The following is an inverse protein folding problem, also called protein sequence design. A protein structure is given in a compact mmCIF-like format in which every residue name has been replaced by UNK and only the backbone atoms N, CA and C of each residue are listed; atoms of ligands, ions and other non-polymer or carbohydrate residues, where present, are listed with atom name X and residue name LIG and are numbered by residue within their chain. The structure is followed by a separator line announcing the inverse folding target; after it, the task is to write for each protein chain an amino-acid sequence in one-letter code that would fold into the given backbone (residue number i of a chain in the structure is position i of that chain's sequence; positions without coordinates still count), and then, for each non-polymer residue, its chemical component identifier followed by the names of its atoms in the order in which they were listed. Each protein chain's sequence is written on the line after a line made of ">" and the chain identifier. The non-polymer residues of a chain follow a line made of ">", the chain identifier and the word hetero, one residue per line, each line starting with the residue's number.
data_IF_955800268363
#
_entry.id   IF_955800268363
#
_cell.length_a   1.000
_cell.length_b   1.000
_cell.length_c   1.000
_cell.angle_alpha   90.00
_cell.angle_beta   90.00
_cell.angle_gamma   90.00
#
_symmetry.space_group_name_H-M   'P 1'
#
loop_
_entity.id
_entity.type
_entity.pdbx_description
1 polymer ?
#
# COMPACT_ATOMS: atom_id res chain seq x y z
N UNK A 1 14.41 -20.38 -18.93
CA UNK A 1 14.46 -18.90 -18.42
C UNK A 1 15.05 -18.17 -19.66
N UNK A 2 15.81 -18.71 -20.22
CA UNK A 2 16.26 -18.03 -21.78
C UNK A 2 15.57 -17.67 -22.36
N UNK A 3 14.47 -18.52 -22.40
CA UNK A 3 12.92 -18.21 -22.83
C UNK A 3 11.78 -17.81 -22.59
N UNK A 4 11.79 -17.68 -21.18
CA UNK A 4 10.86 -17.10 -20.71
C UNK A 4 11.08 -15.67 -20.92
N UNK A 5 12.75 -15.27 -21.00
CA UNK A 5 12.95 -13.81 -20.66
C UNK A 5 13.43 -13.42 -21.76
N UNK A 6 13.39 -14.41 -23.01
CA UNK A 6 13.11 -13.87 -24.38
C UNK A 6 11.52 -13.36 -24.70
N UNK A 7 10.43 -14.09 -23.98
CA UNK A 7 8.83 -14.07 -24.10
C UNK A 7 8.58 -12.89 -23.57
N UNK A 8 9.12 -12.41 -22.46
CA UNK A 8 8.90 -11.26 -21.48
C UNK A 8 9.28 -10.09 -21.91
N UNK A 9 10.36 -10.32 -22.83
CA UNK A 9 10.86 -8.63 -23.71
C UNK A 9 9.86 -8.46 -24.94
N UNK A 10 8.84 -9.07 -24.92
CA UNK A 10 7.72 -8.53 -26.01
C UNK A 10 6.39 -8.98 -25.27
N UNK A 11 5.24 -7.66 -25.11
CA UNK A 11 3.52 -7.96 -24.54
C UNK A 11 3.12 -9.14 -25.63
N UNK A 12 3.20 -9.84 -26.64
CA UNK A 12 2.65 -10.49 -27.22
C UNK A 12 3.28 -12.22 -26.82
N UNK A 13 4.66 -11.70 -25.99
CA UNK A 13 5.34 -13.44 -25.30
C UNK A 13 4.79 -13.41 -23.96
N UNK A 14 4.68 -12.29 -23.17
CA UNK A 14 3.85 -12.32 -21.68
C UNK A 14 3.01 -13.38 -22.07
N UNK A 15 2.28 -13.44 -22.43
CA UNK A 15 0.49 -14.25 -22.46
C UNK A 15 1.29 -16.36 -22.80
N UNK A 16 2.32 -16.15 -23.50
CA UNK A 16 2.62 -17.54 -23.25
C UNK A 16 3.75 -18.03 -22.51
N UNK A 17 4.92 -17.02 -22.17
CA UNK A 17 5.29 -16.92 -20.37
C UNK A 17 4.66 -17.30 -19.87
N UNK A 18 3.63 -17.25 -19.20
CA UNK A 18 2.64 -16.84 -18.24
C UNK A 18 1.52 -18.66 -18.57
N UNK A 19 1.63 -19.25 -19.65
CA UNK A 19 1.10 -20.41 -20.18
C UNK A 19 2.48 -21.40 -19.79
N UNK A 20 3.32 -21.15 -20.08
CA UNK A 20 4.50 -22.26 -19.76
C UNK A 20 4.92 -21.80 -17.79
N UNK A 21 4.71 -20.40 -17.59
CA UNK A 21 5.05 -21.26 -15.97
C UNK A 21 3.58 -21.70 -15.19
N UNK A 22 2.41 -21.65 -15.84
CA UNK A 22 1.38 -22.14 -14.97
C UNK A 22 1.22 -23.70 -15.30
N UNK A 23 1.58 -24.22 -16.60
CA UNK A 23 1.86 -26.02 -16.67
C UNK A 23 3.02 -26.42 -16.00
N UNK A 24 3.73 -25.67 -15.96
CA UNK A 24 5.11 -25.78 -15.16
C UNK A 24 4.41 -25.64 -13.15
N UNK A 25 4.00 -24.88 -12.87
CA UNK A 25 2.94 -24.80 -11.20
C UNK A 25 2.90 -26.27 -11.19
N UNK A 26 1.14 -26.07 -11.76
CA UNK A 26 0.19 -28.01 -12.14
C UNK A 26 1.47 -28.99 -12.20
N UNK A 27 2.60 -29.31 -12.59
CA UNK A 27 3.56 -29.93 -12.81
C UNK A 27 3.55 -31.03 -14.29
N UNK A 28 2.98 -30.54 -15.49
CA UNK A 28 3.33 -30.52 -16.55
C UNK A 28 4.67 -30.62 -17.35
N UNK A 29 5.59 -29.88 -16.59
CA UNK A 29 6.68 -29.87 -17.41
C UNK A 29 8.08 -30.69 -17.04
N UNK A 30 7.49 -31.89 -16.83
CA UNK A 30 8.79 -33.14 -17.04
C UNK A 30 9.66 -32.90 -16.23
N UNK A 31 10.11 -32.08 -15.10
CA UNK A 31 11.28 -31.97 -13.97
C UNK A 31 11.87 -30.89 -14.30
N UNK A 32 11.43 -29.75 -15.31
CA UNK A 32 11.93 -28.53 -15.70
C UNK A 32 11.50 -27.53 -14.10
N UNK A 33 12.40 -26.45 -13.89
CA UNK A 33 11.61 -25.96 -12.83
C UNK A 33 12.17 -24.36 -13.14
N UNK A 34 11.51 -23.31 -13.07
CA UNK A 34 11.77 -22.04 -13.22
C UNK A 34 12.48 -21.45 -11.88
N UNK A 35 13.50 -20.56 -12.25
CA UNK A 35 14.09 -19.73 -11.34
C UNK A 35 12.97 -18.65 -10.38
N UNK A 36 13.37 -17.90 -9.37
CA UNK A 36 12.92 -16.99 -8.93
C UNK A 36 12.83 -15.88 -9.94
N UNK A 37 14.00 -15.66 -10.57
CA UNK A 37 14.08 -14.98 -12.09
C UNK A 37 13.33 -14.67 -12.80
N UNK A 38 13.02 -15.58 -13.17
CA UNK A 38 12.09 -16.22 -14.25
C UNK A 38 10.60 -16.12 -14.31
N UNK A 39 10.29 -15.95 -12.80
CA UNK A 39 8.79 -15.86 -12.23
C UNK A 39 8.79 -13.99 -12.13
N UNK A 40 9.84 -13.72 -11.41
CA UNK A 40 9.63 -12.35 -11.25
C UNK A 40 9.97 -11.51 -12.40
N UNK A 41 10.60 -11.75 -13.34
CA UNK A 41 10.27 -10.99 -14.74
C UNK A 41 8.77 -11.30 -15.62
N UNK A 42 8.18 -12.09 -15.50
CA UNK A 42 6.84 -12.93 -15.67
C UNK A 42 6.34 -11.75 -15.20
N UNK A 43 5.89 -11.49 -13.44
CA UNK A 43 5.01 -10.90 -13.16
C UNK A 43 5.56 -9.56 -13.43
N UNK A 44 6.66 -8.99 -13.42
CA UNK A 44 6.51 -7.59 -13.33
C UNK A 44 6.10 -7.32 -15.21
N UNK A 45 6.12 -8.38 -15.71
CA UNK A 45 6.27 -8.10 -17.37
C UNK A 45 4.38 -8.24 -17.53
N UNK A 46 3.69 -9.09 -16.84
CA UNK A 46 2.32 -9.00 -17.01
C UNK A 46 2.06 -7.60 -16.33
N UNK A 47 2.29 -6.96 -14.82
CA UNK A 47 1.82 -6.14 -14.48
C UNK A 47 2.29 -4.41 -15.20
N UNK A 48 3.46 -4.64 -16.02
CA UNK A 48 3.54 -3.83 -17.59
C UNK A 48 3.04 -3.77 -18.07
N UNK A 49 2.12 -4.20 -18.64
CA UNK A 49 1.47 -4.83 -19.74
C UNK A 49 0.18 -3.47 -19.30
N UNK A 50 -0.41 -3.90 -17.96
CA UNK A 50 -1.29 -2.07 -17.71
C UNK A 50 -2.75 -2.60 -18.12
N UNK A 51 -2.95 -3.73 -18.85
CA UNK A 51 -4.04 -4.07 -19.23
C UNK A 51 -5.29 -4.77 -17.89
N UNK A 52 -6.39 -4.64 -17.85
CA UNK A 52 -7.55 -5.13 -16.87
C UNK A 52 -7.53 -6.27 -16.18
N UNK A 53 -6.69 -7.48 -17.31
CA UNK A 53 -6.22 -8.86 -16.74
C UNK A 53 -5.26 -9.30 -16.56
N UNK A 54 -4.11 -8.18 -16.96
CA UNK A 54 -2.95 -9.10 -15.70
C UNK A 54 -2.74 -9.00 -14.71
N UNK A 55 -2.76 -8.05 -13.79
CA UNK A 55 -2.76 -8.29 -12.49
C UNK A 55 -3.84 -9.34 -11.79
N UNK A 56 -4.97 -9.56 -11.88
CA UNK A 56 -5.17 -10.98 -11.95
C UNK A 56 -4.27 -12.04 -12.72
N UNK A 57 -4.24 -11.90 -13.47
CA UNK A 57 -3.82 -13.58 -14.21
C UNK A 57 -2.10 -13.31 -13.12
N UNK A 58 -1.51 -12.23 -12.77
CA UNK A 58 -0.38 -12.11 -11.81
C UNK A 58 -0.57 -12.96 -10.61
N UNK A 59 -1.54 -12.46 -9.91
CA UNK A 59 -2.31 -12.87 -8.37
C UNK A 59 -2.09 -14.31 -8.64
N UNK A 60 -2.76 -14.52 -9.76
CA UNK A 60 -3.23 -16.22 -9.59
C UNK A 60 -2.18 -17.21 -10.04
N UNK A 61 -1.04 -16.57 -10.75
CA UNK A 61 0.33 -17.41 -10.77
C UNK A 61 1.05 -17.21 -9.08
N UNK A 62 1.21 -16.11 -8.79
CA UNK A 62 1.81 -15.90 -7.25
C UNK A 62 0.93 -16.92 -6.35
N UNK A 63 -0.44 -16.95 -6.03
CA UNK A 63 -1.09 -17.71 -5.31
C UNK A 63 -0.76 -19.52 -5.56
N UNK A 64 -1.19 -19.70 -7.01
CA UNK A 64 -0.32 -20.91 -7.43
C UNK A 64 0.98 -21.62 -6.93
N UNK A 65 1.60 -20.61 -7.10
CA UNK A 65 3.20 -20.54 -6.05
C UNK A 65 3.32 -20.98 -4.91
N UNK A 66 2.82 -19.95 -4.05
CA UNK A 66 2.41 -19.90 -2.20
C UNK A 66 1.96 -21.38 -2.43
N UNK A 67 0.62 -21.87 -2.76
CA UNK A 67 0.21 -23.07 -2.42
C UNK A 67 0.70 -24.33 -3.07
N UNK A 68 1.73 -24.28 -4.04
CA UNK A 68 2.55 -25.73 -4.66
C UNK A 68 2.97 -26.26 -3.24
N UNK A 69 2.75 -27.46 -3.57
CA UNK A 69 3.19 -28.66 -2.81
C UNK A 69 4.68 -29.04 -2.44
N UNK A 70 5.14 -28.89 -3.69
CA UNK A 70 6.38 -28.79 -3.97
C UNK A 70 7.33 -28.05 -3.34
N UNK A 71 8.34 -28.00 -2.20
CA UNK A 71 9.31 -27.68 -1.48
C UNK A 71 10.24 -26.64 -2.28
N UNK A 72 10.62 -27.29 -3.37
CA UNK A 72 11.73 -25.96 -4.25
C UNK A 72 10.87 -25.16 -4.75
N UNK A 73 9.81 -25.28 -5.37
CA UNK A 73 8.64 -23.97 -6.09
C UNK A 73 8.46 -23.14 -4.22
N UNK A 74 8.07 -23.52 -3.63
CA UNK A 74 8.05 -22.71 -2.14
C UNK A 74 9.33 -21.81 -1.87
N UNK A 75 10.60 -22.18 -2.29
CA UNK A 75 11.71 -21.47 -1.93
C UNK A 75 11.90 -20.48 -2.52
N UNK A 76 11.36 -21.10 -4.05
CA UNK A 76 11.94 -19.69 -5.07
C UNK A 76 10.62 -18.73 -4.74
N UNK A 77 9.89 -18.55 -4.47
CA UNK A 77 9.22 -17.53 -3.81
C UNK A 77 9.42 -16.70 -3.43
N UNK A 78 9.86 -15.16 -3.27
CA UNK A 78 10.19 -13.84 -2.89
C UNK A 78 9.04 -13.24 -2.82
N UNK A 79 8.98 -11.98 -2.03
CA UNK A 79 8.60 -11.14 -2.07
C UNK A 79 8.60 -9.93 -2.83
N UNK A 80 9.61 -9.89 -3.32
CA UNK A 80 10.04 -9.00 -4.83
C UNK A 80 8.83 -9.11 -5.72
N UNK A 81 8.40 -10.74 -5.99
CA UNK A 81 7.43 -10.76 -7.43
C UNK A 81 6.14 -10.43 -6.82
N UNK A 82 5.85 -10.43 -5.73
CA UNK A 82 4.21 -10.23 -5.33
C UNK A 82 3.93 -8.47 -5.52
N UNK A 83 4.92 -7.57 -4.62
CA UNK A 83 5.06 -6.12 -4.57
C UNK A 83 4.86 -5.48 -5.60
N UNK A 84 4.96 -5.91 -6.95
CA UNK A 84 4.66 -5.17 -8.18
C UNK A 84 2.96 -5.49 -8.85
N UNK A 85 2.67 -6.93 -8.41
CA UNK A 85 1.02 -7.52 -8.76
C UNK A 85 0.37 -6.74 -7.52
N UNK A 86 0.48 -6.69 -6.53
CA UNK A 86 -0.20 -6.02 -4.84
C UNK A 86 -0.27 -4.32 -5.93
N UNK A 87 0.83 -3.52 -5.97
CA UNK A 87 0.94 -2.22 -6.73
C UNK A 87 -0.42 -2.54 -8.17
N UNK A 88 -0.06 -3.27 -9.25
CA UNK A 88 -0.92 -3.46 -9.80
C UNK A 88 -2.44 -3.16 -9.88
N UNK A 89 -2.58 -4.40 -8.67
CA UNK A 89 -3.58 -4.79 -8.54
C UNK A 89 -4.89 -3.63 -7.92
N UNK A 90 -3.93 -2.82 -7.34
CA UNK A 90 -4.26 -1.42 -6.52
C UNK A 90 -4.77 -0.30 -7.42
N UNK A 91 -4.15 -0.14 -7.99
CA UNK A 91 -3.98 0.60 -9.25
C UNK A 91 -5.17 0.62 -10.72
N UNK A 92 -5.86 -0.66 -10.25
CA UNK A 92 -6.50 -1.23 -11.37
C UNK A 92 -7.89 -1.28 -10.44
N UNK A 93 -7.82 -0.44 -9.28
CA UNK A 93 -9.12 -0.30 -8.16
C UNK A 93 -9.56 -1.68 -7.42
N UNK A 94 -8.62 -2.76 -7.51
CA UNK A 94 -8.64 -4.12 -7.01
C UNK A 94 -8.27 -4.30 -5.19
N UNK A 95 -8.20 -2.76 -4.50
CA UNK A 95 -8.05 -2.52 -3.33
C UNK A 95 -7.70 -3.75 -2.13
N UNK A 96 -9.09 -4.39 -2.29
CA UNK A 96 -9.66 -5.78 -1.74
C UNK A 96 -8.60 -6.32 -1.79
N UNK A 97 -8.52 -6.88 -3.11
CA UNK A 97 -7.26 -8.31 -3.34
C UNK A 97 -5.99 -7.71 -3.18
N UNK A 98 -5.65 -6.69 -3.67
CA UNK A 98 -4.52 -6.11 -3.26
C UNK A 98 -4.05 -6.47 -1.56
N UNK A 99 -4.78 -6.01 -1.06
CA UNK A 99 -4.21 -6.08 0.40
C UNK A 99 -4.63 -7.72 0.70
N UNK A 100 -5.48 -8.67 0.14
CA UNK A 100 -5.49 -10.01 0.39
C UNK A 100 -4.37 -10.73 0.38
N UNK A 101 -3.87 -10.01 -0.87
CA UNK A 101 -2.68 -10.97 -1.30
C UNK A 101 -1.40 -10.35 -0.83
N UNK A 102 -1.31 -9.15 -0.53
CA UNK A 102 -0.17 -8.47 0.80
C UNK A 102 -0.62 -9.71 2.18
N UNK A 103 -1.77 -9.73 2.70
CA UNK A 103 -1.87 -10.92 4.07
C UNK A 103 -1.12 -12.18 3.77
N UNK A 104 -1.25 -12.72 2.63
CA UNK A 104 -1.54 -14.18 2.11
C UNK A 104 0.60 -13.69 1.81
N UNK A 105 0.85 -13.03 1.19
CA UNK A 105 2.62 -13.09 1.35
C UNK A 105 2.91 -12.67 2.64
N UNK A 106 2.77 -12.32 3.90
CA UNK A 106 2.87 -11.91 4.99
C UNK A 106 3.17 -12.87 5.64
N UNK A 107 1.99 -13.71 5.45
CA UNK A 107 1.83 -15.43 6.32
C UNK A 107 2.83 -16.05 6.08
N UNK A 108 3.04 -16.07 4.80
CA UNK A 108 3.68 -17.55 4.12
C UNK A 108 5.06 -17.47 4.52
N UNK A 109 5.25 -15.77 4.02
CA UNK A 109 7.12 -15.54 4.44
C UNK A 109 7.92 -15.58 6.33
N UNK A 110 6.35 -15.02 6.94
CA UNK A 110 7.02 -14.41 7.94
C UNK A 110 7.12 -15.76 9.17
N UNK A 111 5.97 -16.74 8.82
CA UNK A 111 6.36 -18.21 9.56
C UNK A 111 7.85 -18.77 8.91
N UNK A 112 8.70 -17.85 7.85
CA UNK A 112 9.90 -18.57 7.19
C UNK A 112 11.11 -18.40 7.61
N UNK A 113 10.68 -16.64 7.07
CA UNK A 113 12.03 -16.05 7.05
C UNK A 113 12.93 -15.61 8.18
N UNK A 114 14.26 -15.11 7.63
CA UNK A 114 15.33 -14.52 8.96
C UNK A 114 14.38 -13.28 8.82
N UNK A 115 14.80 -12.46 10.61
CA UNK A 115 14.75 -10.88 10.67
C UNK A 115 15.79 -9.96 9.42
N UNK A 116 15.98 -10.56 9.02
CA UNK A 116 16.82 -10.04 7.64
C UNK A 116 15.62 -9.91 6.48
N UNK A 117 15.11 -11.03 5.94
CA UNK A 117 14.02 -10.85 4.98
C UNK A 117 12.69 -10.29 5.54
N UNK A 118 12.17 -10.49 6.50
CA UNK A 118 11.60 -9.70 7.13
C UNK A 118 11.73 -7.91 6.90
N UNK A 119 12.62 -7.45 7.24
CA UNK A 119 12.59 -5.64 6.81
C UNK A 119 13.08 -5.38 5.73
N UNK A 120 13.16 -6.27 4.35
CA UNK A 120 13.15 -6.04 3.11
C UNK A 120 11.82 -5.64 2.57
N UNK A 121 10.52 -7.03 3.10
CA UNK A 121 10.10 -7.27 2.50
C UNK A 121 8.40 -6.22 2.36
N UNK A 122 8.13 -6.14 3.46
CA UNK A 122 6.92 -4.81 3.75
C UNK A 122 7.50 -3.65 2.69
N UNK A 123 8.33 -3.01 2.81
CA UNK A 123 8.34 -1.11 2.81
C UNK A 123 7.60 -0.92 1.31
N UNK A 124 7.99 -1.64 0.52
CA UNK A 124 7.45 -1.05 -1.24
C UNK A 124 5.97 -1.32 -1.11
N UNK A 125 5.91 -2.62 -1.11
CA UNK A 125 4.13 -2.82 -1.00
C UNK A 125 3.72 -1.86 0.12
N UNK A 126 3.78 -1.87 0.84
CA UNK A 126 2.73 -1.14 1.98
C UNK A 126 3.04 0.25 1.69
N UNK A 127 4.03 1.02 1.58
CA UNK A 127 4.07 2.39 0.69
C UNK A 127 3.71 2.57 -0.67
N UNK A 128 3.49 1.13 -1.55
CA UNK A 128 2.82 1.67 -2.78
C UNK A 128 1.32 1.51 -2.66
N UNK A 129 0.52 0.63 -1.71
CA UNK A 129 -1.03 0.93 -1.26
C UNK A 129 -1.29 2.03 -0.59
N UNK A 130 -0.14 2.65 0.48
CA UNK A 130 -0.47 3.81 1.01
C UNK A 130 -0.58 5.26 0.09
N UNK A 131 0.28 4.66 -0.89
CA UNK A 131 0.66 5.72 -2.14
C UNK A 131 -0.65 6.27 -3.08
N UNK A 132 -0.84 5.16 -2.92
CA UNK A 132 -2.21 4.81 -4.08
C UNK A 132 -3.53 6.01 -3.12
N UNK A 133 -3.63 5.19 -1.84
CA UNK A 133 -4.74 5.65 -1.04
C UNK A 133 -4.74 6.98 -0.74
N UNK A 134 -3.20 7.33 -1.20
CA UNK A 134 -3.15 8.50 -0.55
C UNK A 134 -3.94 9.72 -2.07
N UNK A 135 -4.10 8.87 -2.68
CA UNK A 135 -4.30 10.14 -3.87
C UNK A 135 -5.82 10.08 -4.43
N UNK A 136 -6.60 8.63 -3.58
CA UNK A 136 -8.10 8.77 -3.37
C UNK A 136 -8.67 9.38 -2.58
N UNK A 137 -10.28 10.22 -2.67
CA UNK A 137 -10.85 10.55 -1.80
C UNK A 137 -12.20 9.55 -0.82
N UNK A 138 -11.50 8.21 -0.80
CA UNK A 138 -12.36 7.52 0.06
C UNK A 138 -12.26 7.36 1.39
N UNK A 139 -13.41 7.84 2.37
CA UNK A 139 -13.36 7.97 3.45
C UNK A 139 -12.74 6.36 4.33
N UNK A 140 -13.29 5.24 3.65
CA UNK A 140 -12.97 3.99 4.30
C UNK A 140 -11.06 4.09 4.32
N UNK A 141 -10.52 4.45 3.09
CA UNK A 141 -8.84 4.37 3.16
C UNK A 141 -8.52 4.89 4.37
N UNK A 142 -8.78 5.65 4.88
CA UNK A 142 -8.01 6.26 6.15
C UNK A 142 -7.97 5.46 7.49
N UNK A 143 -9.48 4.41 7.06
CA UNK A 143 -9.14 3.25 8.71
C UNK A 143 -7.79 2.16 7.81
N UNK A 144 -8.35 1.79 6.65
CA UNK A 144 -7.39 0.93 6.27
C UNK A 144 -6.32 1.21 6.17
N UNK A 145 -5.78 2.35 5.58
CA UNK A 145 -4.29 2.84 6.32
C UNK A 145 -3.69 2.58 7.64
N UNK A 146 -4.39 3.20 8.88
CA UNK A 146 -4.41 2.39 10.61
C UNK A 146 -4.18 1.18 10.32
N UNK A 147 -5.16 0.29 9.46
CA UNK A 147 -4.93 -1.22 10.21
C UNK A 147 -3.72 -2.18 9.28
N UNK A 148 -3.12 -1.16 7.74
CA UNK A 148 -2.00 -1.12 7.29
C UNK A 148 -1.07 -0.97 8.01
N UNK A 149 -1.24 -0.10 9.03
CA UNK A 149 0.08 0.36 9.82
C UNK A 149 0.57 -0.53 11.04
N UNK A 150 -0.94 -0.76 11.49
CA UNK A 150 -0.89 -2.30 12.46
C UNK A 150 -0.64 -3.19 11.90
N UNK A 151 -0.61 -3.38 10.56
CA UNK A 151 -0.25 -4.43 10.25
C UNK A 151 1.03 -5.13 10.53
N UNK A 152 2.10 -3.70 9.45
CA UNK A 152 3.69 -3.26 9.81
C UNK A 152 3.71 -3.78 11.40
N UNK A 153 3.04 -3.28 11.97
CA UNK A 153 4.01 -2.95 13.31
C UNK A 153 3.90 -4.71 13.75
N UNK A 154 2.52 -5.04 13.11
CA UNK A 154 2.38 -6.90 14.32
C UNK A 154 3.24 -7.39 13.83
N UNK A 155 3.70 -7.56 12.68
CA UNK A 155 4.89 -8.54 12.10
C UNK A 155 6.53 -7.84 11.77
N UNK A 156 6.89 -6.54 12.33
CA UNK A 156 7.58 -6.12 12.85
C UNK A 156 8.59 -5.32 11.48
N UNK A 157 7.87 -4.83 10.80
CA UNK A 157 7.98 -4.27 9.48
C UNK A 157 9.04 -3.03 9.81
N UNK A 158 9.86 -2.94 9.39
CA UNK A 158 10.37 -0.94 9.28
C UNK A 158 9.71 -0.61 8.70
N UNK A 159 9.23 0.90 9.63
CA UNK A 159 8.47 1.89 8.71
C UNK A 159 10.00 3.05 7.87
N UNK A 160 9.35 3.70 6.88
CA UNK A 160 10.69 4.90 6.49
C UNK A 160 10.08 5.80 6.52
N UNK A 161 10.72 7.06 6.07
CA UNK A 161 10.42 8.11 6.22
C UNK A 161 8.86 8.69 5.42
N UNK A 162 8.41 7.68 4.41
CA UNK A 162 7.29 8.21 3.83
C UNK A 162 6.24 6.98 4.42
N UNK A 163 5.95 6.36 4.98
CA UNK A 163 5.13 5.15 5.58
C UNK A 163 4.02 6.45 6.48
N UNK A 164 4.50 7.17 7.34
CA UNK A 164 3.64 8.15 8.38
C UNK A 164 3.22 8.81 7.26
N UNK A 165 3.90 9.64 6.25
CA UNK A 165 3.33 11.01 5.81
C UNK A 165 1.99 10.67 4.41
N UNK A 166 2.55 9.48 4.11
CA UNK A 166 1.15 8.66 3.16
C UNK A 166 -0.22 8.42 4.00
N UNK A 167 0.24 7.65 4.76
CA UNK A 167 -1.03 7.37 5.91
C UNK A 167 -1.84 8.42 6.39
N UNK A 168 -1.03 10.10 6.52
CA UNK A 168 -1.50 10.94 7.03
C UNK A 168 -2.35 11.59 5.71
N UNK A 169 -1.72 11.42 4.80
CA UNK A 169 -2.96 12.14 3.39
C UNK A 169 -3.76 10.78 3.23
N UNK A 170 -3.66 9.71 3.37
CA UNK A 170 -4.68 9.16 3.16
C UNK A 170 -5.95 9.44 4.36
N UNK A 171 -6.26 10.37 5.09
CA UNK A 171 -6.71 10.96 6.25
C UNK A 171 -7.33 11.69 6.01
N UNK A 172 -5.85 13.10 5.54
CA UNK A 172 -6.79 14.52 4.68
C UNK A 172 -7.62 14.26 3.66
N UNK A 173 -7.67 13.72 2.81
CA UNK A 173 -8.43 13.11 1.83
C UNK A 173 -9.96 12.36 2.48
N UNK A 174 -9.64 11.75 3.90
CA UNK A 174 -11.15 11.38 3.86
C UNK A 174 -12.26 12.15 4.20
N UNK A 175 -11.55 13.32 4.83
CA UNK A 175 -12.61 14.41 5.01
C UNK A 175 -12.74 14.12 6.73
N UNK A 176 -12.70 13.28 7.25
CA UNK A 176 -12.49 13.11 8.63
C UNK A 176 -11.78 13.48 9.77
N UNK A 177 -11.92 15.01 9.68
CA UNK A 177 -10.92 15.45 10.71
C UNK A 177 -11.65 14.96 12.24
N UNK A 178 -12.22 13.93 12.61
CA UNK A 178 -13.05 13.88 13.81
C UNK A 178 -11.78 13.50 14.91
N UNK A 179 -12.41 13.09 15.65
CA UNK A 179 -12.36 12.69 17.41
C UNK A 179 -10.60 11.91 17.48
N UNK A 180 -10.93 11.13 17.07
CA UNK A 180 -9.92 9.68 16.71
C UNK A 180 -9.09 9.97 16.14
N UNK A 181 -8.75 11.04 15.54
CA UNK A 181 -7.72 11.41 15.46
C UNK A 181 -6.99 11.67 16.31
N UNK A 182 -7.03 11.35 18.07
CA UNK A 182 -5.93 11.68 18.94
C UNK A 182 -5.39 10.44 19.04
N UNK A 183 -5.76 9.41 19.23
CA UNK A 183 -5.57 7.96 19.12
C UNK A 183 -4.88 7.52 18.11
N UNK A 184 -4.84 8.26 16.90
CA UNK A 184 -3.62 7.44 15.76
C UNK A 184 -2.73 8.60 15.79
N UNK A 185 -3.13 10.36 16.11
CA UNK A 185 -1.99 11.35 16.16
C UNK A 185 -1.18 10.81 17.58
N UNK A 186 -1.47 10.30 18.11
CA UNK A 186 -0.98 9.91 19.77
C UNK A 186 0.24 8.68 18.80
N UNK A 187 -0.16 7.68 18.19
CA UNK A 187 0.33 6.44 17.70
C UNK A 187 1.12 6.95 16.83
N UNK A 188 0.73 8.10 15.90
CA UNK A 188 1.82 8.60 14.31
C UNK A 188 2.62 9.24 15.24
N UNK A 189 2.03 10.39 16.32
CA UNK A 189 3.31 10.97 17.53
C UNK A 189 4.26 10.36 17.45
N UNK A 190 4.01 9.31 18.38
CA UNK A 190 4.71 8.39 19.14
C UNK A 190 5.51 7.44 18.30
N UNK A 191 5.23 7.35 16.96
CA UNK A 191 5.86 6.18 16.18
C UNK A 191 6.95 7.32 15.40
N UNK A 192 6.87 8.39 15.44
CA UNK A 192 7.12 9.18 14.11
C UNK A 192 8.80 9.83 15.30
N UNK A 193 8.07 10.07 16.39
CA UNK A 193 8.96 11.04 17.60
C UNK A 193 9.95 9.48 17.94
N UNK A 194 9.40 8.04 18.18
CA UNK A 194 10.54 7.29 18.39
C UNK A 194 11.19 7.09 16.93
N UNK A 195 10.86 7.34 15.51
CA UNK A 195 11.43 6.96 14.37
C UNK A 195 12.47 8.41 14.20
N UNK A 196 12.03 9.75 14.71
CA UNK A 196 12.96 11.18 14.55
C UNK A 196 13.66 11.17 16.04
N UNK A 197 13.80 10.62 17.30
CA UNK A 197 14.85 10.21 17.54
C UNK A 197 16.19 9.90 17.06
N UNK A 198 16.41 9.11 16.02
CA UNK A 198 17.70 8.92 15.37
C UNK A 198 17.73 10.42 14.49
N UNK A 199 17.06 11.40 14.33
CA UNK A 199 17.28 12.13 13.20
C UNK A 199 18.65 13.32 14.21
N UNK A 200 19.42 14.25 13.32
CA UNK A 200 19.78 15.47 14.05
C UNK A 200 18.40 16.37 14.32
N UNK A 201 19.13 16.80 15.95
CA UNK A 201 17.86 17.32 16.64
C UNK A 201 17.59 19.06 15.98
N UNK A 202 18.37 19.92 14.82
CA UNK A 202 17.83 20.67 14.26
C UNK A 202 17.19 20.59 13.00
N UNK A 203 17.35 18.72 12.51
CA UNK A 203 16.15 18.06 11.49
C UNK A 203 14.93 17.67 11.80
N UNK A 204 14.63 17.37 13.49
CA UNK A 204 13.77 17.11 14.14
C UNK A 204 13.00 18.18 14.61
N UNK A 205 13.33 19.24 14.69
CA UNK A 205 12.43 20.56 15.34
C UNK A 205 12.32 21.29 14.04
N UNK A 206 12.49 21.27 12.64
CA UNK A 206 12.25 21.65 11.50
C UNK A 206 11.16 20.41 11.04
N UNK A 207 11.36 19.40 10.71
CA UNK A 207 10.24 18.01 10.92
C UNK A 207 9.14 18.41 12.17
N UNK A 208 9.16 18.77 12.77
CA UNK A 208 8.04 19.15 14.37
C UNK A 208 7.35 20.11 13.81
N UNK A 209 7.84 21.38 13.73
CA UNK A 209 7.46 22.72 13.33
C UNK A 209 6.71 22.82 12.35
N UNK A 210 7.10 22.11 10.66
CA UNK A 210 6.17 21.45 9.79
C UNK A 210 4.92 20.91 10.31
N UNK A 211 5.35 20.28 11.37
CA UNK A 211 3.95 19.28 11.33
C UNK A 211 2.71 19.77 12.52
N UNK A 212 3.57 20.41 13.35
CA UNK A 212 2.53 21.54 13.75
C UNK A 212 1.92 22.47 13.43
N UNK A 213 2.32 23.26 12.61
CA UNK A 213 2.03 24.36 11.81
C UNK A 213 1.14 23.59 10.28
N UNK A 214 1.03 22.63 10.37
CA UNK A 214 0.01 22.14 9.68
C UNK A 214 -1.28 21.49 10.11
N UNK A 215 -1.35 21.01 11.16
CA UNK A 215 -1.83 20.88 12.29
C UNK A 215 -2.93 21.95 12.88
N UNK A 216 -2.57 23.24 12.82
CA UNK A 216 -2.87 24.34 13.78
C UNK A 216 -3.81 25.19 12.56
N UNK A 217 -2.60 25.66 11.40
CA UNK A 217 -3.71 25.81 10.24
C UNK A 217 -5.00 26.09 9.96
N UNK A 218 -4.93 24.23 9.82
CA UNK A 218 -6.21 23.81 9.50
C UNK A 218 -7.41 24.17 10.05
N UNK A 219 -7.22 24.38 11.70
CA UNK A 219 -7.78 24.41 13.04
C UNK A 219 -8.65 26.14 12.87
N UNK A 220 -7.94 27.33 12.17
CA UNK A 220 -7.71 28.33 12.56
C UNK A 220 -9.24 28.98 10.90
N UNK A 221 -8.66 27.93 9.84
CA UNK A 221 -9.40 29.03 8.70
C UNK A 221 -11.13 27.90 9.10
N UNK A 222 -10.93 26.76 9.79
CA UNK A 222 -12.42 26.26 10.22
C UNK A 222 -12.95 26.72 11.24
N UNK A 223 -12.47 27.89 12.35
CA UNK A 223 -13.40 28.48 13.11
C UNK A 223 -13.79 29.72 12.31
N UNK A 224 -12.99 30.79 11.41
CA UNK A 224 -13.30 31.39 10.28
C UNK A 224 -14.69 30.90 9.51
N UNK A 225 -14.52 29.83 9.12
CA UNK A 225 -15.27 29.36 8.32
C UNK A 225 -16.51 28.67 8.68
N UNK A 226 -16.95 28.69 10.34
CA UNK A 226 -17.60 28.43 10.98
C UNK A 226 -18.49 29.66 11.64
N UNK A 227 -17.62 30.92 11.89
CA UNK A 227 -18.32 32.28 12.02
C UNK A 227 -18.81 32.92 10.67
N UNK A 228 -18.69 32.75 9.35
CA UNK A 228 -18.60 32.86 7.91
C UNK A 228 -20.66 32.45 8.02
N UNK A 229 -20.78 30.81 8.18
CA UNK A 229 -22.01 30.44 8.19
C UNK A 229 -22.78 30.85 9.43
N UNK A 230 -22.28 31.12 10.36
CA UNK A 230 -23.20 32.04 11.44
C UNK A 230 -23.88 32.90 10.87
N UNK A 231 -22.82 34.12 10.37
CA UNK A 231 -23.37 35.26 10.21
C UNK A 231 -25.00 35.45 8.73
N UNK A 232 -24.21 34.64 7.89
CA UNK A 232 -25.22 34.16 6.89
C UNK A 232 -26.65 33.44 7.28
N UNK A 233 -26.68 32.77 8.26
CA UNK A 233 -27.82 32.15 8.73
C UNK A 233 -28.63 33.25 9.55
N UNK A 234 -27.91 34.51 10.40
CA UNK A 234 -28.46 35.49 10.95
C UNK A 234 -29.08 36.47 9.86
N UNK A 235 -27.96 37.05 8.97
CA UNK A 235 -29.48 37.59 7.96
C UNK A 235 -29.81 37.03 7.19
N UNK A 236 -30.31 35.72 7.27
CA UNK A 236 -32.06 35.19 6.55
C UNK A 236 -32.53 34.97 7.08
N UNK A 237 -32.80 34.82 8.49
CA UNK A 237 -33.65 35.02 9.79
C UNK A 237 -33.96 36.35 9.94
N UNK A 238 -33.24 37.35 9.97
CA UNK A 238 -33.48 39.11 9.80
C UNK A 238 -33.98 39.42 8.51
N UNK A 239 -34.24 39.02 6.91
CA UNK A 239 -34.58 38.99 5.89
C UNK A 239 -35.93 38.34 6.45
N UNK A 240 -36.63 37.47 6.68
CA UNK A 240 -37.39 36.76 6.52
C UNK A 240 -38.55 37.26 7.67
N UNK A 241 -38.07 37.71 8.70
CA UNK A 241 -38.87 38.55 9.41
C UNK A 241 -39.54 39.72 9.54
N UNK A 242 -38.99 40.61 8.48
CA UNK A 242 -39.38 41.84 7.75
C UNK A 242 -40.28 42.41 6.91
N UNK A 243 -40.85 40.69 6.61
CA UNK A 243 -41.55 40.55 5.30
C UNK A 243 -43.23 40.23 5.87
N UNK A 244 -43.09 40.04 7.48
CA UNK A 244 -44.57 39.82 7.74
C UNK A 244 -45.13 40.89 8.16
#
# INVERSE_FOLDING_TARGET
>A
NQLIDGLCASDDGVDTALKILNAFVEGEMGGWTPTAASITLATQSLTRKGTQESPPMAEKLIRNLMSSKKNDIRKIFDVHMSSPVIMALAKHGDTERAVSLLNDVLESHVRKSSASAKRSMGKVAFNGLLRLWSTEKDPELANSAEELLLTMEKYKIPHDDMTFPLAWKCRENSGEKSRNSQAVVAFLDKAYFDAALHLPEAEYKKLRENWMDASTSTSAEKEEEKEKEKENEEEEEATTTTKQ
#
